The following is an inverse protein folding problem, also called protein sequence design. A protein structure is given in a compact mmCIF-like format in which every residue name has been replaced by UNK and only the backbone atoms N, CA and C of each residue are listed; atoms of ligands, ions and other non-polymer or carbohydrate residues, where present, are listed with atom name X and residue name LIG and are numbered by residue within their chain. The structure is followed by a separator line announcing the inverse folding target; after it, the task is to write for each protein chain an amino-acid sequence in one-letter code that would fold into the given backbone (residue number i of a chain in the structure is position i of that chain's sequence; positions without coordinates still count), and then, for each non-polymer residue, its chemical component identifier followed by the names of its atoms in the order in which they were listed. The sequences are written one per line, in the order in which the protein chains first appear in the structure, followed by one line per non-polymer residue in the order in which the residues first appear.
data_IF_686430745807
#
_entry.id   IF_686430745807
#
_cell.length_a   1.000
_cell.length_b   1.000
_cell.length_c   1.000
_cell.angle_alpha   90.00
_cell.angle_beta   90.00
_cell.angle_gamma   90.00
#
_symmetry.space_group_name_H-M   'P 1'
#
loop_
_entity.id
_entity.type
_entity.pdbx_description
1 polymer ?
#
# COMPACT_ATOMS: atom_id res chain seq x y z
N UNK A 1 12.97 1.45 -2.74
CA UNK A 1 12.43 -0.17 -3.53
C UNK A 1 10.38 -0.58 -3.35
N UNK A 2 9.86 -0.20 -2.36
CA UNK A 2 8.64 -0.37 -2.84
C UNK A 2 8.24 0.59 -3.77
N UNK A 3 8.31 1.67 -3.53
CA UNK A 3 7.62 3.13 -4.23
C UNK A 3 7.73 3.05 -5.69
N UNK A 4 8.96 2.42 -6.17
CA UNK A 4 9.38 1.93 -7.74
C UNK A 4 8.77 0.70 -8.48
N UNK A 5 8.21 0.01 -7.30
CA UNK A 5 7.38 -1.27 -7.44
C UNK A 5 6.22 -0.98 -8.02
N UNK A 6 5.77 -0.10 -7.09
CA UNK A 6 4.22 0.11 -7.24
C UNK A 6 4.09 1.30 -8.63
N UNK A 7 5.00 2.00 -8.92
CA UNK A 7 4.81 3.07 -9.66
C UNK A 7 5.08 2.30 -11.56
N UNK A 8 5.96 0.67 -11.40
CA UNK A 8 5.50 0.38 -11.91
C UNK A 8 4.58 -0.47 -12.34
N UNK A 9 3.92 -1.09 -11.44
CA UNK A 9 2.36 -1.70 -11.65
C UNK A 9 1.39 -0.19 -12.02
N UNK A 10 1.24 0.72 -10.96
CA UNK A 10 0.22 1.61 -10.95
C UNK A 10 0.29 3.37 -11.80
N UNK A 11 1.41 3.37 -12.83
CA UNK A 11 1.94 4.22 -13.51
C UNK A 11 2.31 5.46 -11.74
N UNK A 12 2.93 6.61 -12.20
CA UNK A 12 3.78 7.39 -11.13
C UNK A 12 2.95 7.68 -10.03
N UNK A 13 3.56 7.57 -8.85
CA UNK A 13 3.10 7.99 -7.57
C UNK A 13 3.43 9.05 -7.11
N UNK A 14 2.98 10.54 -6.89
CA UNK A 14 3.86 11.35 -6.19
C UNK A 14 3.94 11.30 -4.68
N UNK A 15 4.66 11.90 -3.61
CA UNK A 15 5.30 11.80 -2.58
C UNK A 15 3.77 11.50 -1.36
N UNK A 16 2.91 12.35 -1.75
CA UNK A 16 1.26 11.98 -1.35
C UNK A 16 0.78 10.81 -0.53
N UNK A 17 0.73 10.36 -2.12
CA UNK A 17 -0.22 8.98 -2.62
C UNK A 17 0.51 7.75 -2.05
N UNK A 18 2.39 7.74 -2.03
CA UNK A 18 2.71 6.95 -1.81
C UNK A 18 2.52 6.88 0.20
N UNK A 19 2.53 8.27 0.27
CA UNK A 19 2.39 8.50 2.46
C UNK A 19 1.48 7.41 2.52
N UNK A 20 0.07 8.08 1.50
CA UNK A 20 -0.98 7.57 1.87
C UNK A 20 -0.97 6.10 1.73
N UNK A 21 -0.54 5.40 0.44
CA UNK A 21 -0.29 3.90 0.47
C UNK A 21 0.05 2.95 1.71
N UNK A 22 1.43 3.81 2.04
CA UNK A 22 2.44 3.37 3.24
C UNK A 22 1.53 3.30 4.89
N UNK A 23 0.96 4.50 4.67
CA UNK A 23 -0.14 4.26 6.01
C UNK A 23 -1.28 3.04 6.01
N UNK A 24 -1.90 2.67 5.35
CA UNK A 24 -2.79 1.82 4.88
C UNK A 24 -2.20 0.44 5.31
N UNK A 25 -1.00 0.42 4.56
CA UNK A 25 -0.19 -0.69 4.39
C UNK A 25 0.88 -1.52 5.89
N UNK A 26 0.52 0.12 6.34
CA UNK A 26 1.04 -0.04 8.01
C UNK A 26 0.32 -0.24 8.90
N UNK A 27 -0.79 0.16 8.72
CA UNK A 27 -2.64 0.00 9.89
C UNK A 27 -2.62 -1.46 9.49
N UNK A 28 -2.70 -2.18 8.17
CA UNK A 28 -3.10 -3.22 7.93
C UNK A 28 -1.94 -4.36 8.49
N UNK A 29 -0.99 -4.32 8.97
CA UNK A 29 0.02 -4.97 9.13
C UNK A 29 -0.21 -4.76 10.99
N UNK A 30 -0.34 -3.73 11.35
CA UNK A 30 -0.60 -3.69 12.73
C UNK A 30 -1.87 -4.38 13.27
N UNK A 31 -2.84 -4.39 12.35
CA UNK A 31 -4.34 -4.88 12.65
C UNK A 31 -3.55 -6.51 13.03
N UNK A 32 -3.35 -6.87 11.88
CA UNK A 32 -2.86 -8.36 11.65
C UNK A 32 -2.20 -8.57 12.73
N UNK A 33 -0.74 -8.21 12.97
CA UNK A 33 0.29 -8.49 14.58
C UNK A 33 -1.15 -8.56 15.67
N UNK A 34 -1.64 -7.48 16.18
CA UNK A 34 -2.39 -7.34 17.41
C UNK A 34 -3.23 -8.59 17.38
N UNK A 35 -4.19 -8.88 16.30
CA UNK A 35 -5.59 -9.40 16.27
C UNK A 35 -5.03 -10.70 16.20
N UNK A 36 -3.90 -10.89 15.64
CA UNK A 36 -4.08 -12.46 14.99
C UNK A 36 -2.34 -13.26 15.56
N UNK A 37 -1.67 -12.31 16.16
CA UNK A 37 -0.61 -12.50 16.16
C UNK A 37 0.63 -12.61 15.17
N UNK A 38 -0.19 -12.37 13.30
CA UNK A 38 0.49 -12.93 12.29
C UNK A 38 1.81 -11.64 11.83
N UNK A 39 2.93 -12.63 11.99
CA UNK A 39 4.44 -12.15 11.32
C UNK A 39 3.97 -11.87 10.23
N UNK A 40 4.18 -10.90 9.61
CA UNK A 40 4.21 -10.67 7.90
C UNK A 40 5.28 -10.08 7.47
N UNK A 41 5.26 -11.19 6.17
CA UNK A 41 6.58 -11.71 5.38
C UNK A 41 6.49 -10.21 4.33
N UNK A 42 7.47 -9.80 3.68
CA UNK A 42 7.88 -8.92 2.95
C UNK A 42 7.35 -8.96 1.64
N UNK A 43 6.77 -10.10 1.13
CA UNK A 43 6.03 -10.70 0.08
C UNK A 43 4.31 -9.98 0.55
N UNK A 44 3.69 -10.24 1.62
CA UNK A 44 2.69 -10.17 1.89
C UNK A 44 2.08 -8.31 1.93
N UNK A 45 3.60 -7.68 2.77
CA UNK A 45 3.39 -5.91 2.20
C UNK A 45 3.51 -5.74 1.05
N UNK A 46 4.35 -6.44 0.26
CA UNK A 46 3.93 -5.54 -1.18
C UNK A 46 2.89 -6.24 -1.61
N UNK A 47 1.99 -7.39 -1.20
CA UNK A 47 0.94 -7.52 -2.25
C UNK A 47 -0.20 -6.78 -1.77
N UNK A 48 -0.18 -6.50 0.06
CA UNK A 48 -1.07 -5.05 0.49
C UNK A 48 -0.66 -3.55 -0.10
N UNK A 49 0.38 -3.43 -0.58
CA UNK A 49 0.65 -1.87 -0.97
C UNK A 49 0.45 -2.11 -2.61
N UNK A 50 0.47 -3.02 -3.13
CA UNK A 50 -0.17 -2.63 -4.54
C UNK A 50 -1.71 -3.17 -4.61
N UNK A 51 -2.41 -3.69 -3.82
CA UNK A 51 -3.98 -3.57 -3.50
C UNK A 51 -4.60 -2.48 -3.12
N UNK A 52 -3.36 -1.68 -1.93
CA UNK A 52 -4.02 0.02 -1.56
C UNK A 52 -3.44 0.70 -3.00
N UNK A 53 -2.93 0.39 -3.20
CA UNK A 53 -2.33 1.53 -4.46
C UNK A 53 -3.21 1.62 -5.81
N UNK A 54 -3.64 0.30 -5.97
CA UNK A 54 -5.13 -0.07 -7.36
C UNK A 54 -5.99 0.59 -6.67
N UNK A 55 -6.41 0.50 -5.49
CA UNK A 55 -7.73 0.99 -4.78
C UNK A 55 -7.57 2.39 -4.67
N UNK A 56 -6.91 3.03 -4.02
CA UNK A 56 -6.51 4.62 -4.04
C UNK A 56 -6.38 5.18 -5.81
N UNK A 57 -6.05 4.78 -6.59
CA UNK A 57 -6.14 4.83 -8.51
C UNK A 57 -7.61 4.92 -8.71
N UNK A 58 -8.39 3.92 -8.18
CA UNK A 58 -9.79 3.85 -8.60
C UNK A 58 -10.56 4.48 -8.20
N UNK A 59 -10.47 4.67 -6.80
CA UNK A 59 -11.51 5.36 -6.21
C UNK A 59 -10.98 6.82 -6.63
N UNK A 60 -10.52 7.51 -7.38
CA UNK A 60 -10.64 9.02 -7.87
C UNK A 60 -9.83 10.09 -6.85
N UNK A 61 -9.28 9.39 -6.22
CA UNK A 61 -8.76 9.99 -4.48
C UNK A 61 -7.39 10.99 -5.67
N UNK A 62 -7.33 11.10 -6.75
CA UNK A 62 -6.16 11.67 -7.49
C UNK A 62 -6.58 12.26 -8.59
N UNK A 63 -7.75 13.20 -8.63
CA UNK A 63 -8.21 14.04 -9.99
C UNK A 63 -9.10 14.95 -8.79
N UNK A 64 -9.06 15.14 -7.80
CA UNK A 64 -9.74 16.24 -7.02
C UNK A 64 -8.66 17.11 -6.70
#
# INVERSE_FOLDING_TARGET
MIKQMLERQTGHLSNVEFAKIAEMVTDDIKFNRIKFGKCTSLEYVSTIAERSAIVLKRCNYINK
#
